data_IF_278818190638
#
_entry.id   IF_278818190638
#
_cell.length_a   1.000
_cell.length_b   1.000
_cell.length_c   1.000
_cell.angle_alpha   90.00
_cell.angle_beta   90.00
_cell.angle_gamma   90.00
#
_symmetry.space_group_name_H-M   'P 1'
#
loop_
_entity.id
_entity.type
_entity.pdbx_description
1 polymer ?
#
# COMPACT_ATOMS: atom_id res chain seq x y z
N UNK A 1 24.15 -10.22 -11.36
CA UNK A 1 23.60 -9.15 -10.14
C UNK A 1 22.71 -8.21 -11.30
N UNK A 2 21.79 -8.07 -11.86
CA UNK A 2 20.74 -7.49 -12.13
C UNK A 2 19.49 -6.68 -11.76
N UNK A 3 20.12 -6.35 -10.58
CA UNK A 3 19.10 -6.03 -9.33
C UNK A 3 18.87 -3.91 -9.48
N UNK A 4 19.53 -3.86 -10.00
CA UNK A 4 19.16 -2.19 -10.77
C UNK A 4 18.01 -2.05 -11.82
N UNK A 5 17.84 -2.94 -12.83
CA UNK A 5 16.77 -2.40 -13.59
C UNK A 5 15.65 -2.99 -13.06
N UNK A 6 15.24 -4.01 -12.24
CA UNK A 6 13.86 -4.45 -11.40
C UNK A 6 12.36 -2.90 -11.42
N UNK A 7 12.55 -1.77 -10.93
CA UNK A 7 12.27 -0.62 -10.90
C UNK A 7 11.58 0.23 -12.10
N UNK A 8 12.34 0.09 -13.21
CA UNK A 8 12.16 0.56 -14.57
C UNK A 8 11.35 0.91 -15.59
N UNK A 9 10.68 -0.71 -15.00
CA UNK A 9 9.42 -0.66 -15.70
C UNK A 9 8.55 -0.05 -15.55
N UNK A 10 7.58 0.64 -16.48
CA UNK A 10 6.44 2.25 -16.16
C UNK A 10 5.60 1.29 -15.70
N UNK A 11 5.10 0.11 -15.81
CA UNK A 11 3.63 -0.09 -15.65
C UNK A 11 3.82 -0.36 -13.62
N UNK A 12 2.26 -0.27 -13.27
CA UNK A 12 2.41 -0.55 -11.36
C UNK A 12 2.36 -2.25 -11.33
N UNK A 13 1.98 -2.85 -12.15
CA UNK A 13 1.36 -4.47 -12.15
C UNK A 13 2.72 -4.98 -11.93
N UNK A 14 3.91 -4.45 -13.25
CA UNK A 14 5.10 -5.05 -13.20
C UNK A 14 5.67 -4.75 -11.85
N UNK A 15 5.69 -3.39 -11.13
CA UNK A 15 6.40 -3.01 -9.61
C UNK A 15 6.11 -3.95 -8.69
N UNK A 16 4.56 -4.41 -8.65
CA UNK A 16 4.19 -5.21 -7.66
C UNK A 16 4.64 -6.62 -7.92
N UNK A 17 4.41 -7.02 -8.93
CA UNK A 17 4.59 -8.24 -8.98
C UNK A 17 6.31 -9.04 -8.31
N UNK A 18 7.61 -7.86 -8.56
CA UNK A 18 8.75 -7.53 -8.89
C UNK A 18 9.01 -8.04 -6.97
N UNK A 19 7.93 -6.92 -6.11
CA UNK A 19 7.55 -6.76 -4.91
C UNK A 19 7.28 -8.15 -4.17
N UNK A 20 6.41 -8.77 -4.83
CA UNK A 20 6.04 -10.16 -4.46
C UNK A 20 7.00 -11.44 -5.02
N UNK A 21 7.41 -11.38 -6.04
CA UNK A 21 8.65 -12.11 -6.41
C UNK A 21 10.00 -11.90 -4.95
N UNK A 22 10.32 -10.92 -4.96
CA UNK A 22 11.39 -10.93 -3.85
C UNK A 22 11.11 -11.52 -2.28
N UNK A 23 9.37 -11.14 -2.38
CA UNK A 23 9.10 -11.49 -0.95
C UNK A 23 9.03 -13.32 -1.03
N UNK A 24 8.51 -14.01 -1.82
CA UNK A 24 8.27 -15.00 -2.12
C UNK A 24 9.75 -15.99 -1.55
N UNK A 25 10.69 -15.10 -1.29
CA UNK A 25 11.80 -15.98 -1.23
C UNK A 25 11.44 -16.13 0.37
N UNK A 26 11.04 -15.96 1.21
CA UNK A 26 10.72 -16.08 3.02
C UNK A 26 9.08 -16.06 3.07
N UNK A 27 8.07 -15.67 2.39
CA UNK A 27 6.27 -15.89 1.79
C UNK A 27 5.85 -16.49 1.23
N UNK A 28 4.74 -16.94 1.38
CA UNK A 28 4.24 -17.20 -0.35
C UNK A 28 3.62 -16.09 -0.17
N UNK A 29 3.43 -15.91 -1.97
CA UNK A 29 2.71 -14.98 -2.56
C UNK A 29 1.86 -15.19 -3.71
N UNK A 30 1.09 -14.45 -3.75
CA UNK A 30 -0.05 -14.40 -5.34
C UNK A 30 -0.31 -13.33 -5.42
N UNK A 31 0.09 -13.01 -7.18
CA UNK A 31 -0.39 -11.66 -7.80
C UNK A 31 -1.70 -11.90 -8.47
N UNK A 32 -2.64 -10.79 -8.22
CA UNK A 32 -3.45 -10.55 -8.77
C UNK A 32 -4.59 -11.47 -8.08
N UNK A 33 -4.66 -11.19 -7.28
CA UNK A 33 -5.61 -12.66 -6.65
C UNK A 33 -6.58 -11.26 -6.57
N UNK A 34 -8.14 -12.49 -6.57
CA UNK A 34 -9.58 -11.81 -6.83
C UNK A 34 -10.33 -12.12 -5.54
N UNK A 35 -10.70 -10.87 -5.02
CA UNK A 35 -11.17 -11.24 -3.47
C UNK A 35 -12.25 -9.69 -3.51
N UNK A 36 -12.77 -10.10 -2.60
CA UNK A 36 -13.78 -8.78 -2.40
C UNK A 36 -14.99 -9.02 -3.42
N UNK A 37 -15.56 -7.45 -3.21
CA UNK A 37 -16.56 -6.97 -4.42
C UNK A 37 -16.30 -5.46 -4.64
N UNK A 38 -16.23 -5.66 -6.32
CA UNK A 38 -15.40 -5.25 -7.53
C UNK A 38 -16.39 -3.62 -7.00
N UNK A 39 -15.62 -2.31 -7.92
CA UNK A 39 -15.99 -0.77 -8.05
C UNK A 39 -17.92 -0.68 -8.54
N UNK A 40 -18.12 -1.95 -8.78
CA UNK A 40 -19.52 -1.74 -9.63
C UNK A 40 -20.60 -2.99 -8.83
N UNK A 41 -19.97 -3.50 -8.12
CA UNK A 41 -20.70 -4.54 -7.07
C UNK A 41 -20.83 -5.80 -8.08
N UNK A 42 -20.32 -6.23 -9.46
CA UNK A 42 -20.89 -7.50 -10.37
C UNK A 42 -19.95 -8.32 -10.40
N UNK A 43 -18.60 -7.83 -10.03
CA UNK A 43 -17.82 -9.38 -9.79
C UNK A 43 -16.28 -9.26 -8.46
N UNK A 44 -15.65 -9.64 -8.26
CA UNK A 44 -15.05 -9.82 -7.30
C UNK A 44 -14.01 -8.58 -7.60
N UNK A 45 -13.65 -8.31 -6.29
CA UNK A 45 -12.50 -6.81 -6.79
C UNK A 45 -11.15 -7.82 -7.10
N UNK A 46 -10.19 -7.00 -7.18
CA UNK A 46 -8.49 -7.74 -7.54
C UNK A 46 -7.64 -6.69 -6.67
N UNK A 47 -7.39 -7.51 -5.30
CA UNK A 47 -6.37 -7.28 -4.66
C UNK A 47 -5.01 -7.15 -5.37
N UNK A 48 -3.96 -6.51 -5.56
CA UNK A 48 -2.76 -6.50 -6.46
C UNK A 48 -2.06 -7.07 -6.00
N UNK A 49 -1.54 -7.84 -4.27
CA UNK A 49 -0.73 -8.46 -3.83
C UNK A 49 -1.56 -9.42 -2.66
N UNK A 50 -1.17 -10.54 -2.60
CA UNK A 50 -1.36 -11.21 -1.15
C UNK A 50 -0.27 -11.73 -0.98
N UNK A 51 0.51 -11.72 0.20
CA UNK A 51 1.43 -12.39 1.29
C UNK A 51 0.62 -13.39 2.15
N UNK A 52 1.14 -14.23 1.80
CA UNK A 52 0.88 -15.15 3.32
C UNK A 52 2.01 -15.95 4.11
N UNK A 53 1.82 -15.34 5.79
CA UNK A 53 3.30 -15.87 6.64
C UNK A 53 3.10 -17.41 6.87
N UNK A 54 4.04 -17.50 7.62
CA UNK A 54 4.21 -19.29 8.12
C UNK A 54 2.82 -19.45 8.86
N UNK A 55 2.04 -18.84 9.47
CA UNK A 55 1.25 -18.95 9.96
C UNK A 55 -0.36 -19.02 9.77
N UNK A 56 -0.23 -18.68 8.07
CA UNK A 56 -1.34 -18.62 7.27
C UNK A 56 -2.13 -17.45 7.24
N UNK A 57 -1.46 -16.45 8.06
CA UNK A 57 -2.16 -15.07 8.10
C UNK A 57 -1.65 -13.89 6.54
N UNK A 58 -3.13 -14.18 6.09
CA UNK A 58 -3.02 -13.01 4.82
C UNK A 58 -2.54 -11.70 5.58
N UNK A 59 -1.91 -11.09 4.51
CA UNK A 59 -1.57 -9.73 4.36
C UNK A 59 -1.70 -8.81 2.38
N UNK A 60 -2.80 -8.16 2.60
CA UNK A 60 -3.03 -7.28 1.25
C UNK A 60 -1.98 -6.32 1.04
N UNK A 61 -1.80 -6.26 -0.39
CA UNK A 61 -1.33 -5.29 -0.98
C UNK A 61 -1.96 -4.87 -1.92
N UNK A 62 -1.91 -3.28 -1.88
CA UNK A 62 -2.81 -2.49 -2.98
C UNK A 62 -1.32 -1.74 -3.27
N UNK A 63 -1.42 -1.48 -4.80
CA UNK A 63 -0.54 -0.26 -4.99
C UNK A 63 -0.78 1.02 -5.83
N UNK A 64 -0.05 1.79 -6.16
CA UNK A 64 -0.61 2.82 -6.91
C UNK A 64 0.83 4.17 -7.26
N UNK A 65 1.29 4.07 -8.17
CA UNK A 65 1.81 5.07 -8.70
C UNK A 65 1.35 6.46 -8.43
N UNK A 66 2.22 7.47 -8.32
CA UNK A 66 2.11 8.95 -7.98
C UNK A 66 3.25 9.55 -8.68
N UNK A 67 2.55 10.59 -9.58
CA UNK A 67 3.83 11.87 -10.34
C UNK A 67 3.51 13.59 -9.29
N UNK A 68 2.15 13.48 -8.66
CA UNK A 68 1.82 14.45 -7.53
C UNK A 68 0.93 13.61 -6.71
N UNK A 69 0.22 15.26 -5.96
CA UNK A 69 -0.52 14.32 -4.55
C UNK A 69 -2.07 14.55 -5.51
N UNK A 70 -2.54 13.11 -6.04
CA UNK A 70 -3.67 13.08 -6.57
C UNK A 70 -4.55 12.42 -5.51
N UNK A 71 -4.89 13.35 -4.58
CA UNK A 71 -6.16 13.04 -3.55
C UNK A 71 -7.39 11.96 -4.10
N UNK A 72 -7.91 12.34 -4.94
CA UNK A 72 -9.28 11.50 -5.05
C UNK A 72 -8.65 9.94 -5.48
N UNK A 73 -7.84 9.41 -6.11
CA UNK A 73 -6.78 8.55 -6.44
C UNK A 73 -6.17 7.99 -5.12
N UNK A 74 -5.57 8.21 -4.56
CA UNK A 74 -5.08 7.86 -2.93
C UNK A 74 -6.11 7.32 -2.52
N UNK A 75 -7.47 8.56 -2.18
CA UNK A 75 -8.83 7.92 -1.59
C UNK A 75 -9.29 6.29 -2.05
N UNK A 76 -9.28 6.66 -3.30
CA UNK A 76 -10.05 5.09 -3.67
C UNK A 76 -9.23 4.06 -3.60
N UNK A 77 -7.72 3.84 -3.59
CA UNK A 77 -7.08 2.69 -3.44
C UNK A 77 -7.18 2.37 -1.81
N UNK A 78 -7.36 3.32 -0.96
CA UNK A 78 -7.26 3.18 0.75
C UNK A 78 -8.27 2.75 0.55
N UNK A 79 -9.98 3.10 -0.34
CA UNK A 79 -11.09 2.46 0.29
C UNK A 79 -10.98 0.94 -0.14
N UNK A 80 -10.47 0.73 -1.18
CA UNK A 80 -10.02 -1.12 -1.47
C UNK A 80 -9.87 -1.72 -0.40
N UNK A 81 -8.90 -1.13 0.31
CA UNK A 81 -8.21 -2.03 0.66
C UNK A 81 -9.10 -1.96 2.72
N UNK A 82 -9.82 -0.75 2.76
CA UNK A 82 -10.47 -0.78 3.77
C UNK A 82 -12.07 -1.57 3.82
N UNK A 83 -12.86 -1.37 2.57
CA UNK A 83 -14.27 -1.83 2.36
C UNK A 83 -14.05 -3.29 1.72
N UNK A 84 -13.54 -3.34 0.56
CA UNK A 84 -14.22 -3.90 -0.90
C UNK A 84 -13.14 -5.38 -0.30
N UNK A 85 -11.99 -5.85 -0.38
CA UNK A 85 -10.86 -6.61 0.13
C UNK A 85 -11.50 -7.53 1.59
N UNK A 86 -11.23 -6.62 2.41
CA UNK A 86 -11.09 -7.06 3.92
C UNK A 86 -12.35 -7.60 4.43
N UNK A 87 -12.84 -8.58 3.59
CA UNK A 87 -14.01 -9.87 4.79
C UNK A 87 -13.36 -10.51 5.74
N UNK A 88 -12.15 -10.42 5.77
CA UNK A 88 -11.37 -11.20 6.86
C UNK A 88 -11.17 -10.75 8.09
N UNK A 89 -11.43 -9.28 8.34
CA UNK A 89 -10.66 -8.72 9.28
C UNK A 89 -9.33 -8.25 9.26
N UNK A 90 -9.02 -8.64 8.40
CA UNK A 90 -7.16 -8.47 8.74
C UNK A 90 -6.42 -7.39 9.16
N UNK A 91 -5.68 -7.64 10.28
CA UNK A 91 -5.16 -6.99 11.21
C UNK A 91 -4.09 -6.17 10.46
N UNK A 92 -3.46 -6.45 9.11
CA UNK A 92 -2.61 -5.45 8.54
C UNK A 92 -2.69 -5.21 7.47
N UNK A 93 -2.72 -4.34 6.94
CA UNK A 93 -3.20 -3.98 5.15
C UNK A 93 -1.85 -3.17 4.90
N UNK A 94 -1.36 -3.13 3.44
CA UNK A 94 0.17 -2.37 2.77
C UNK A 94 -0.51 -1.55 1.60
N UNK A 95 -0.57 -0.36 2.07
CA UNK A 95 -0.25 0.45 0.55
C UNK A 95 0.86 0.54 -0.01
N UNK A 96 1.14 0.48 -1.06
CA UNK A 96 3.05 0.66 -1.68
C UNK A 96 2.70 1.70 -2.90
N UNK A 97 2.97 2.98 -2.37
CA UNK A 97 3.12 4.18 -3.55
C UNK A 97 4.73 4.28 -3.78
N UNK A 98 4.65 3.78 -5.09
CA UNK A 98 5.82 4.20 -6.15
C UNK A 98 5.95 5.75 -6.77
N UNK A 99 6.57 6.64 -5.97
CA UNK A 99 7.10 7.88 -5.98
C UNK A 99 8.05 8.45 -7.28
N UNK A 100 6.75 8.25 -8.44
CA UNK A 100 7.65 8.86 -10.09
C UNK A 100 7.95 10.60 -9.96
N UNK A 101 8.33 10.84 -8.79
CA UNK A 101 8.54 11.84 -8.58
C UNK A 101 10.52 12.70 -8.47
N UNK A 102 10.88 14.38 -9.22
CA UNK A 102 12.40 14.70 -8.64
C UNK A 102 12.47 14.46 -7.01
N UNK A 103 14.06 13.81 -7.44
CA UNK A 103 15.14 13.76 -6.11
C UNK A 103 14.88 14.40 -5.41
N UNK A 104 14.74 16.35 -5.31
CA UNK A 104 15.00 17.49 -4.37
C UNK A 104 13.39 17.24 -4.14
N UNK A 105 12.40 16.51 -4.80
CA UNK A 105 10.79 17.20 -4.20
C UNK A 105 10.45 15.83 -3.53
N UNK A 106 11.24 14.26 -2.98
CA UNK A 106 10.71 13.40 -2.43
C UNK A 106 10.39 13.53 -0.81
N UNK A 107 11.00 14.55 -0.25
CA UNK A 107 10.66 15.03 0.96
C UNK A 107 9.39 15.93 1.35
N UNK A 108 9.34 16.72 0.56
CA UNK A 108 8.23 17.92 0.17
C UNK A 108 7.40 16.85 0.41
N UNK A 109 7.25 16.19 -1.29
CA UNK A 109 6.07 14.93 -1.05
C UNK A 109 5.47 14.31 -0.24
N UNK A 110 6.74 13.23 0.64
CA UNK A 110 6.54 12.76 1.91
C UNK A 110 5.44 13.71 2.63
N UNK A 111 5.58 14.93 2.99
CA UNK A 111 5.39 15.60 4.30
C UNK A 111 3.50 15.99 3.91
N UNK A 112 3.42 16.62 2.32
CA UNK A 112 2.20 16.44 1.86
C UNK A 112 1.51 14.88 2.19
N UNK A 113 2.16 14.57 1.50
CA UNK A 113 1.42 12.55 1.41
C UNK A 113 0.87 12.53 3.17
N UNK A 114 2.03 13.01 3.89
CA UNK A 114 1.36 12.67 5.69
C UNK A 114 0.36 13.33 5.97
N UNK A 115 0.47 14.65 5.87
CA UNK A 115 -1.05 15.75 6.13
C UNK A 115 -2.35 15.23 5.35
N UNK A 116 -1.84 15.39 3.80
CA UNK A 116 -3.38 14.09 3.75
C UNK A 116 -4.03 12.94 4.23
N UNK A 117 -2.87 12.45 4.27
CA UNK A 117 -3.49 10.79 5.43
C UNK A 117 -4.04 11.13 6.87
N UNK A 118 -3.15 12.41 7.69
CA UNK A 118 -3.39 12.36 8.93
C UNK A 118 -4.67 13.23 8.57
N UNK A 119 -4.85 14.18 8.01
CA UNK A 119 -6.06 15.19 8.20
C UNK A 119 -6.98 15.52 7.46
N UNK A 120 -7.24 14.61 6.23
CA UNK A 120 -8.21 14.65 4.40
C UNK A 120 -8.55 13.48 4.42
N UNK A 121 -7.94 12.39 4.55
CA UNK A 121 -8.70 10.96 4.39
C UNK A 121 -9.46 10.23 5.02
N UNK A 122 -10.79 9.87 4.27
CA UNK A 122 -11.93 9.66 5.21
C UNK A 122 -11.49 8.32 5.27
N UNK A 123 -11.43 7.40 6.21
CA UNK A 123 -11.22 5.69 6.61
C UNK A 123 -12.58 5.14 7.02
N UNK A 124 -12.87 4.72 7.00
CA UNK A 124 -13.97 3.47 7.10
C UNK A 124 -14.14 3.55 8.45
N UNK A 125 -12.63 2.93 9.15
CA UNK A 125 -12.58 3.06 10.82
C UNK A 125 -12.39 4.08 11.27
N UNK A 126 -12.57 4.29 12.23
CA UNK A 126 -11.84 5.52 13.41
C UNK A 126 -10.60 5.55 13.26
N UNK A 127 -9.93 6.25 12.86
CA UNK A 127 -8.49 6.32 12.91
C UNK A 127 -8.15 6.97 14.33
N UNK A 128 -7.24 6.22 15.05
CA UNK A 128 -6.97 6.24 16.58
C UNK A 128 -5.66 7.02 16.83
N UNK A 129 -4.74 7.04 15.88
CA UNK A 129 -3.36 7.24 15.53
C UNK A 129 -2.46 7.53 14.56
N UNK A 130 -1.42 7.96 14.10
CA UNK A 130 -0.70 7.84 13.15
C UNK A 130 0.90 8.43 13.54
N UNK A 131 1.78 7.56 12.92
CA UNK A 131 3.05 7.45 13.12
C UNK A 131 3.73 7.48 11.49
N UNK A 132 4.75 8.25 11.53
CA UNK A 132 6.14 8.05 11.14
C UNK A 132 7.05 6.84 11.39
N UNK A 133 7.12 5.84 10.80
CA UNK A 133 8.07 4.97 11.02
C UNK A 133 9.34 4.91 10.12
N UNK A 134 10.19 4.72 11.32
CA UNK A 134 11.82 4.82 10.46
C UNK A 134 12.15 3.93 9.61
N UNK A 135 12.68 4.10 8.27
CA UNK A 135 13.23 3.39 7.07
C UNK A 135 14.90 3.68 7.64
N UNK A 136 15.34 1.98 7.42
CA UNK A 136 16.95 1.91 7.11
C UNK A 136 17.41 2.46 5.60
N UNK A 137 16.30 2.63 4.61
CA UNK A 137 16.57 3.38 3.37
C UNK A 137 16.02 4.39 2.76
N UNK A 138 16.76 5.10 3.03
CA UNK A 138 16.88 6.48 2.65
C UNK A 138 15.67 7.11 0.80
N UNK A 139 15.64 6.17 0.29
CA UNK A 139 14.32 6.21 -0.97
C UNK A 139 12.77 5.49 -0.27
N UNK A 140 12.88 5.32 1.09
CA UNK A 140 11.62 5.09 1.46
C UNK A 140 11.06 5.91 2.83
N UNK A 141 10.24 6.37 2.93
CA UNK A 141 8.95 6.48 4.20
C UNK A 141 8.17 5.52 4.23
N UNK A 142 7.80 5.47 5.57
CA UNK A 142 6.59 4.38 6.23
C UNK A 142 6.02 5.18 6.98
N UNK A 143 4.52 5.22 6.56
CA UNK A 143 3.91 5.52 7.65
C UNK A 143 2.60 4.58 7.88
N UNK A 144 2.24 4.59 9.50
CA UNK A 144 1.19 3.36 9.82
C UNK A 144 0.31 4.55 10.64
N UNK A 145 -0.90 3.71 9.70
CA UNK A 145 -2.25 4.61 10.83
C UNK A 145 -3.00 3.14 11.68
N UNK A 146 -3.62 2.97 12.85
CA UNK A 146 -3.94 2.80 13.56
C UNK A 146 -5.60 3.05 13.47
N UNK A 147 -6.39 2.31 13.47
CA UNK A 147 -7.74 1.67 13.14
C UNK A 147 -8.68 1.12 14.36
N UNK A 148 -9.46 1.35 14.67
CA UNK A 148 -10.63 0.56 15.82
C UNK A 148 -11.62 -0.46 14.69
N UNK A 149 -11.93 -1.68 14.51
CA UNK A 149 -12.82 -2.02 14.06
C UNK A 149 -12.88 -3.61 15.13
N UNK A 150 -14.53 -2.96 15.24
CA UNK A 150 -14.49 -4.00 16.10
C UNK A 150 -14.34 -4.40 17.41
N UNK A 151 -13.98 -3.19 18.25
CA UNK A 151 -12.94 -3.51 19.07
C UNK A 151 -11.42 -3.66 19.51
N UNK A 152 -11.08 -4.09 18.00
CA UNK A 152 -9.47 -4.37 17.85
C UNK A 152 -9.11 -3.41 16.95
N UNK A 153 -7.62 -3.15 17.40
CA UNK A 153 -6.78 -1.99 16.72
C UNK A 153 -6.64 -2.89 15.13
N UNK A 154 -6.33 -2.01 13.92
CA UNK A 154 -6.06 -2.63 12.61
C UNK A 154 -4.95 -1.74 12.30
N UNK A 155 -4.13 -1.73 11.25
CA UNK A 155 -3.71 -1.30 11.22
C UNK A 155 -3.38 -1.12 9.48
N UNK A 156 -2.99 0.60 9.07
CA UNK A 156 -2.86 -0.06 7.46
C UNK A 156 -1.42 1.19 7.41
N UNK A 157 -0.50 0.44 6.96
CA UNK A 157 0.60 0.71 5.84
C UNK A 157 0.97 1.47 5.29
N UNK A 158 1.68 2.79 4.74
CA UNK A 158 1.39 3.74 3.65
C UNK A 158 3.26 3.54 3.14
N UNK A 159 3.49 2.96 2.51
CA UNK A 159 4.90 2.63 2.25
C UNK A 159 5.24 3.31 1.12
N UNK A 160 5.93 4.39 1.06
CA UNK A 160 6.28 5.06 -0.31
C UNK A 160 7.61 4.86 -0.75
N UNK A 161 7.72 4.29 -2.13
CA UNK A 161 9.05 3.65 -2.46
C UNK A 161 9.47 4.98 -3.35
N UNK A 162 10.47 5.47 -3.89
CA UNK A 162 10.73 6.97 -4.58
C UNK A 162 11.79 5.55 -5.60
N UNK A 163 11.48 5.78 -6.87
CA UNK A 163 11.62 5.14 -7.97
C UNK A 163 13.13 6.11 -8.53
N UNK A 164 13.91 5.39 -8.74
CA UNK A 164 15.04 6.15 -9.53
C UNK A 164 15.04 6.46 -10.85
N UNK A 165 15.53 7.95 -11.41
CA UNK A 165 15.33 8.43 -12.62
C UNK A 165 16.21 7.98 -13.43
#
# INVERSE_FOLDING_TARGET
MQENKIFWTTDENSRTKQILDLLELNYNTKDQSQYGISNMGKKPGSVDGVVVDKNRVEYFIEALNLQNLNKEYIQMHINKLESKYDSKGLKNKFLIVYCNIADSSFEAFFEKFYNYVNSEVQFDYSKLSIEKINSDYTNQRIIKTVHLRESIEVNLYHILLKIPK
#
